data_IF_616597123557
#
_entry.id   IF_616597123557
#
_cell.length_a   1.000
_cell.length_b   1.000
_cell.length_c   1.000
_cell.angle_alpha   90.00
_cell.angle_beta   90.00
_cell.angle_gamma   90.00
#
_symmetry.space_group_name_H-M   'P 1'
#
loop_
_entity.id
_entity.type
_entity.pdbx_description
1 polymer ?
#
# COMPACT_ATOMS: atom_id res chain seq x y z
N UNK A 1 -46.64 40.11 46.13
CA UNK A 1 -45.97 41.65 46.32
C UNK A 1 -44.84 41.49 45.54
N UNK A 2 -44.23 42.18 45.66
CA UNK A 2 -43.07 42.40 44.78
C UNK A 2 -41.34 41.56 44.40
N UNK A 3 -40.98 41.02 43.19
CA UNK A 3 -40.82 41.79 42.34
C UNK A 3 -39.25 42.60 42.27
N UNK A 4 -38.75 42.42 40.86
CA UNK A 4 -37.25 43.17 40.93
C UNK A 4 -35.98 43.07 41.99
N UNK A 5 -34.37 42.86 41.48
CA UNK A 5 -34.18 43.05 40.73
C UNK A 5 -32.50 42.59 41.30
N UNK A 6 -31.39 42.63 40.52
CA UNK A 6 -30.63 42.97 38.75
C UNK A 6 -29.44 42.41 38.93
N UNK A 7 -29.04 41.77 37.56
CA UNK A 7 -27.87 41.44 36.92
C UNK A 7 -27.30 40.46 37.68
N UNK A 8 -26.11 39.50 36.87
CA UNK A 8 -25.63 40.12 35.79
C UNK A 8 -24.31 40.14 35.57
N UNK A 9 -23.69 38.77 34.85
CA UNK A 9 -22.44 39.13 34.33
C UNK A 9 -22.29 37.15 32.82
N UNK A 10 -21.69 37.95 31.82
CA UNK A 10 -20.80 37.01 31.19
C UNK A 10 -19.38 37.40 31.45
N UNK A 11 -18.73 36.49 31.52
CA UNK A 11 -17.32 36.19 31.26
C UNK A 11 -17.10 35.07 30.03
N UNK A 12 -16.91 36.11 29.33
CA UNK A 12 -15.60 35.05 27.73
C UNK A 12 -14.42 35.67 28.44
N UNK A 13 -13.61 34.01 28.65
CA UNK A 13 -12.24 34.51 29.09
C UNK A 13 -11.77 33.79 27.83
N UNK A 14 -10.84 34.85 26.98
CA UNK A 14 -10.18 34.63 26.02
C UNK A 14 -8.84 34.26 26.21
N UNK A 15 -7.25 33.96 25.36
CA UNK A 15 -6.39 34.28 25.67
C UNK A 15 -5.06 33.81 26.73
N UNK A 16 -4.44 32.57 26.48
CA UNK A 16 -3.25 32.15 26.78
C UNK A 16 -2.59 32.21 25.19
N UNK A 17 -0.90 32.60 25.37
CA UNK A 17 -0.62 33.17 23.97
C UNK A 17 0.79 31.83 23.55
N UNK A 18 1.10 32.22 22.53
CA UNK A 18 2.40 31.86 21.77
C UNK A 18 2.59 30.16 21.93
N UNK A 19 2.32 29.48 20.23
CA UNK A 19 2.98 28.36 19.97
C UNK A 19 4.06 28.62 18.64
N UNK A 20 4.75 29.73 18.50
CA UNK A 20 5.00 29.66 17.02
C UNK A 20 7.31 29.18 16.85
N UNK A 21 7.08 29.29 15.46
CA UNK A 21 8.04 28.93 15.24
C UNK A 21 8.71 27.16 15.28
N UNK A 22 8.43 26.37 14.64
CA UNK A 22 9.22 25.42 13.40
C UNK A 22 10.53 25.04 14.11
N UNK A 23 10.65 23.64 13.63
CA UNK A 23 11.96 22.84 13.24
C UNK A 23 13.51 23.16 13.77
N UNK A 24 14.00 22.26 14.23
CA UNK A 24 15.31 22.13 14.44
C UNK A 24 15.33 21.18 14.87
N UNK A 25 16.78 20.28 14.00
CA UNK A 25 16.91 18.33 13.94
C UNK A 25 17.47 17.98 15.30
N UNK A 26 16.97 16.66 15.51
CA UNK A 26 17.62 15.87 16.80
C UNK A 26 17.40 14.52 15.88
N UNK A 27 18.70 13.76 16.05
CA UNK A 27 18.49 12.03 15.05
C UNK A 27 18.49 11.07 16.36
N UNK A 28 17.84 10.93 16.60
CA UNK A 28 17.20 10.34 18.10
C UNK A 28 16.77 8.58 17.19
N UNK A 29 17.46 7.92 16.67
CA UNK A 29 17.58 6.79 16.03
C UNK A 29 16.55 5.80 16.84
N UNK A 30 15.15 5.55 16.85
CA UNK A 30 14.55 4.97 18.12
C UNK A 30 13.50 3.96 16.92
N UNK A 31 14.08 2.62 16.72
CA UNK A 31 13.86 1.99 16.00
C UNK A 31 12.22 0.97 16.72
N UNK A 32 10.90 2.19 15.82
CA UNK A 32 10.01 1.48 16.05
C UNK A 32 9.53 0.59 15.61
N UNK A 33 9.68 -0.52 15.61
CA UNK A 33 9.23 -1.64 15.33
C UNK A 33 7.96 -2.35 15.29
N UNK A 34 7.37 -1.33 15.88
CA UNK A 34 5.86 -1.78 16.78
C UNK A 34 4.75 -1.31 16.41
N UNK A 35 4.86 0.15 15.84
CA UNK A 35 3.49 0.56 14.94
C UNK A 35 3.85 1.12 13.48
N UNK A 36 3.98 0.66 12.04
CA UNK A 36 3.96 0.83 11.02
C UNK A 36 2.52 0.59 10.62
N UNK A 37 1.66 1.48 9.92
CA UNK A 37 0.10 1.25 9.99
C UNK A 37 0.06 -0.06 9.06
N UNK A 38 -0.81 -1.24 9.31
CA UNK A 38 -0.45 -2.25 8.71
C UNK A 38 -0.89 -2.67 7.94
N UNK A 39 -0.51 -2.64 6.46
CA UNK A 39 -0.94 -2.55 5.20
C UNK A 39 -1.98 -3.54 5.21
N UNK A 40 -3.09 -2.52 4.90
CA UNK A 40 -4.67 -3.16 4.94
C UNK A 40 -5.42 -2.35 3.88
N UNK A 41 -6.55 -2.99 4.00
CA UNK A 41 -7.35 -2.37 2.36
C UNK A 41 -7.64 -0.93 3.23
N UNK A 42 -7.92 -1.03 4.52
CA UNK A 42 -8.70 0.17 4.68
C UNK A 42 -7.21 1.27 4.53
N UNK A 43 -6.29 1.24 4.47
CA UNK A 43 -4.73 2.07 4.10
C UNK A 43 -4.09 2.18 2.95
N UNK A 44 -5.04 1.60 2.22
CA UNK A 44 -4.96 1.83 0.22
C UNK A 44 -5.17 2.75 0.10
N UNK A 45 -5.40 3.94 -1.07
CA UNK A 45 -5.39 4.73 -1.84
C UNK A 45 -6.90 5.14 -1.75
N UNK A 46 -7.65 5.83 -1.94
CA UNK A 46 -9.05 5.93 -2.36
C UNK A 46 -9.58 5.33 -3.65
N UNK A 47 -8.36 5.87 -4.40
CA UNK A 47 -8.72 4.55 -5.67
C UNK A 47 -8.33 3.69 -6.15
N UNK A 48 -7.15 2.84 -5.21
CA UNK A 48 -7.15 1.58 -4.86
C UNK A 48 -8.23 0.53 -4.54
N UNK A 49 -8.59 1.18 -3.39
CA UNK A 49 -10.18 0.88 -2.51
C UNK A 49 -11.17 0.66 -3.84
N UNK A 50 -11.55 1.82 -4.57
CA UNK A 50 -12.72 1.63 -5.96
C UNK A 50 -11.64 0.76 -6.81
N UNK A 51 -10.85 0.44 -6.62
CA UNK A 51 -10.23 -0.58 -7.67
C UNK A 51 -10.22 -1.37 -7.67
N UNK A 52 -10.35 -1.99 -6.56
CA UNK A 52 -9.91 -3.45 -5.98
C UNK A 52 -11.35 -3.86 -4.78
N UNK A 53 -11.84 -3.03 -4.66
CA UNK A 53 -13.39 -3.26 -3.78
C UNK A 53 -14.22 -4.48 -3.79
N UNK A 54 -14.17 -5.34 -5.13
CA UNK A 54 -15.06 -6.14 -5.41
C UNK A 54 -14.70 -7.47 -5.52
N UNK A 55 -12.90 -7.43 -5.75
CA UNK A 55 -12.21 -8.10 -5.36
C UNK A 55 -11.88 -8.53 -3.98
N UNK A 56 -11.73 -7.68 -2.92
CA UNK A 56 -11.20 -8.09 -1.91
C UNK A 56 -12.50 -8.19 -0.67
N UNK A 57 -13.82 -7.84 -1.43
CA UNK A 57 -15.15 -8.18 -0.96
C UNK A 57 -15.37 -9.67 -1.07
N UNK A 58 -15.22 -10.12 -2.48
CA UNK A 58 -15.22 -11.22 -2.74
C UNK A 58 -14.07 -12.31 -1.81
N UNK A 59 -12.95 -12.28 -1.30
CA UNK A 59 -11.89 -13.12 -1.10
C UNK A 59 -12.71 -12.98 0.14
N UNK A 60 -13.10 -11.50 1.24
CA UNK A 60 -13.71 -12.18 2.55
C UNK A 60 -14.45 -12.50 2.54
N UNK A 61 -15.55 -12.81 1.47
CA UNK A 61 -16.70 -13.77 1.43
C UNK A 61 -16.36 -15.39 0.86
N UNK A 62 -14.91 -15.65 0.37
CA UNK A 62 -14.96 -17.19 -0.02
C UNK A 62 -13.65 -17.79 0.75
N UNK A 63 -12.59 -16.56 1.05
CA UNK A 63 -11.71 -17.73 1.85
C UNK A 63 -11.14 -16.50 3.23
N UNK A 64 -12.21 -15.59 3.41
CA UNK A 64 -11.84 -14.62 4.94
C UNK A 64 -11.25 -13.65 4.65
N UNK A 65 -11.66 -12.85 6.23
CA UNK A 65 -10.83 -11.66 6.17
C UNK A 65 -9.02 -11.72 6.00
N UNK A 66 -8.89 -12.46 6.83
CA UNK A 66 -7.84 -12.40 7.30
C UNK A 66 -6.75 -13.07 5.78
N UNK A 67 -6.92 -13.51 5.26
CA UNK A 67 -6.62 -13.82 3.53
C UNK A 67 -6.55 -12.99 2.80
N UNK A 68 -7.76 -12.17 2.83
CA UNK A 68 -8.11 -10.76 1.66
C UNK A 68 -7.05 -9.99 2.24
N UNK A 69 -6.89 -9.55 3.63
CA UNK A 69 -5.46 -8.70 4.24
C UNK A 69 -4.04 -9.07 3.62
N UNK A 70 -3.80 -10.53 3.62
CA UNK A 70 -2.75 -11.29 3.75
C UNK A 70 -2.72 -11.04 2.19
N UNK A 71 -3.73 -10.96 1.47
CA UNK A 71 -3.29 -11.10 -0.53
C UNK A 71 -3.36 -9.66 -0.34
N UNK A 72 -3.64 -8.28 -0.10
CA UNK A 72 -3.22 -6.75 0.07
C UNK A 72 -2.29 -6.42 0.51
N UNK A 73 -1.51 -7.05 1.15
CA UNK A 73 0.00 -6.92 1.74
C UNK A 73 0.98 -7.29 0.81
N UNK A 74 0.70 -8.66 0.64
CA UNK A 74 1.80 -9.27 -0.73
C UNK A 74 1.48 -8.65 -2.25
N UNK A 75 0.69 -7.71 -2.40
CA UNK A 75 0.35 -6.79 -3.75
C UNK A 75 0.50 -5.32 -3.36
N UNK A 76 0.36 -4.66 -2.38
CA UNK A 76 0.84 -3.26 -2.16
C UNK A 76 1.77 -2.95 -1.51
N UNK A 77 2.09 -3.58 0.01
CA UNK A 77 3.30 -3.69 0.36
C UNK A 77 4.18 -4.62 1.07
N UNK A 78 4.83 -5.64 -0.47
CA UNK A 78 5.30 -6.70 -0.47
C UNK A 78 6.69 -6.24 0.70
N UNK A 79 6.47 -7.32 1.41
CA UNK A 79 8.28 -7.06 2.26
C UNK A 79 9.36 -7.25 1.61
N UNK A 80 10.37 -6.70 2.16
CA UNK A 80 11.60 -5.75 1.35
C UNK A 80 12.18 -6.70 0.60
N UNK A 81 12.64 -8.34 1.42
CA UNK A 81 12.80 -9.24 0.48
C UNK A 81 12.28 -10.33 -0.48
N UNK A 82 10.74 -9.88 -0.63
CA UNK A 82 10.01 -10.60 -1.94
C UNK A 82 10.36 -9.52 -2.87
N UNK A 83 10.06 -7.80 -2.54
CA UNK A 83 10.35 -7.08 -3.75
C UNK A 83 11.68 -7.59 -4.07
N UNK A 84 12.94 -7.47 -3.46
CA UNK A 84 14.41 -7.78 -3.95
C UNK A 84 14.55 -9.04 -4.72
N UNK A 85 13.36 -10.05 -4.31
CA UNK A 85 13.43 -11.48 -5.35
C UNK A 85 12.57 -11.23 -6.57
N UNK A 86 11.49 -10.23 -6.62
CA UNK A 86 10.87 -9.98 -7.74
C UNK A 86 11.83 -9.20 -8.78
N UNK A 87 12.80 -7.94 -8.10
CA UNK A 87 13.91 -7.17 -9.10
C UNK A 87 14.75 -7.94 -9.40
N UNK A 88 15.50 -9.11 -8.57
CA UNK A 88 16.51 -10.13 -8.31
C UNK A 88 16.00 -11.24 -9.95
N UNK A 89 14.92 -11.54 -10.00
CA UNK A 89 14.71 -11.90 -10.99
C UNK A 89 14.09 -11.64 -12.47
N UNK A 90 13.71 -10.47 -12.50
CA UNK A 90 13.78 -9.84 -13.43
C UNK A 90 15.33 -9.03 -14.17
N UNK A 91 15.88 -8.91 -13.38
CA UNK A 91 17.55 -8.29 -13.55
C UNK A 91 18.34 -9.71 -14.14
N UNK A 92 18.02 -10.58 -13.64
CA UNK A 92 18.51 -12.18 -14.32
C UNK A 92 17.84 -12.37 -15.48
N UNK A 93 17.49 -11.80 -16.34
CA UNK A 93 16.66 -12.27 -17.63
C UNK A 93 15.94 -13.87 -17.37
N UNK A 94 15.37 -14.10 -19.11
CA UNK A 94 15.33 -15.50 -19.29
C UNK A 94 16.42 -16.30 -19.32
N UNK A 95 16.33 -17.72 -18.86
CA UNK A 95 17.27 -19.05 -18.46
C UNK A 95 17.13 -20.38 -19.97
N UNK A 96 17.77 -20.74 -20.10
CA UNK A 96 17.89 -22.32 -20.91
C UNK A 96 17.42 -22.93 -20.08
N UNK A 97 17.17 -24.34 -20.71
CA UNK A 97 16.48 -25.28 -20.23
C UNK A 97 17.49 -26.51 -19.20
N UNK A 98 18.52 -25.75 -19.06
CA UNK A 98 19.68 -25.83 -18.10
C UNK A 98 19.83 -24.90 -16.98
N UNK A 99 18.94 -23.79 -17.07
CA UNK A 99 19.52 -22.65 -15.92
C UNK A 99 20.88 -22.11 -16.11
N UNK A 100 21.03 -22.05 -17.58
CA UNK A 100 22.06 -20.44 -18.07
C UNK A 100 21.82 -19.55 -18.56
N UNK A 101 22.08 -18.28 -18.71
CA UNK A 101 21.70 -17.26 -19.14
C UNK A 101 20.92 -17.70 -20.61
N UNK A 102 20.16 -17.18 -21.59
CA UNK A 102 19.93 -17.23 -22.63
C UNK A 102 21.23 -16.12 -23.30
N UNK A 103 22.07 -16.61 -24.25
CA UNK A 103 22.87 -16.30 -25.24
C UNK A 103 22.13 -15.01 -26.08
N UNK A 104 20.99 -15.35 -26.86
CA UNK A 104 20.15 -14.61 -27.51
C UNK A 104 18.48 -14.85 -27.05
N UNK A 105 17.95 -14.18 -26.46
CA UNK A 105 16.81 -13.27 -26.65
C UNK A 105 15.34 -13.24 -27.98
N UNK A 106 14.66 -13.36 -27.94
CA UNK A 106 13.16 -12.82 -28.72
C UNK A 106 12.02 -12.55 -28.07
N UNK A 107 10.77 -11.72 -28.37
CA UNK A 107 9.80 -11.68 -27.62
C UNK A 107 8.75 -11.91 -28.40
N UNK A 108 8.16 -12.76 -27.32
CA UNK A 108 7.61 -13.76 -27.71
C UNK A 108 5.98 -12.88 -26.72
N UNK A 109 4.56 -13.34 -27.49
CA UNK A 109 3.53 -12.24 -27.25
C UNK A 109 2.98 -13.68 -26.42
N UNK A 110 2.69 -13.00 -24.96
CA UNK A 110 1.96 -14.17 -24.64
C UNK A 110 1.06 -13.39 -23.37
N UNK A 111 -0.33 -14.38 -23.34
CA UNK A 111 -1.18 -14.12 -23.02
C UNK A 111 -1.09 -14.09 -21.18
N UNK A 112 -1.88 -12.76 -20.86
CA UNK A 112 -1.75 -12.35 -19.42
C UNK A 112 -3.20 -12.04 -18.64
N UNK A 113 -4.09 -13.08 -18.11
CA UNK A 113 -4.89 -12.77 -17.45
C UNK A 113 -4.63 -11.73 -16.11
N UNK A 114 -5.07 -10.32 -16.65
CA UNK A 114 -4.99 -9.38 -15.73
C UNK A 114 -6.12 -9.53 -14.65
N UNK A 115 -5.94 -9.01 -12.93
CA UNK A 115 -6.60 -9.65 -11.81
C UNK A 115 -8.01 -9.14 -12.17
N UNK A 116 -8.28 -8.33 -12.90
CA UNK A 116 -9.71 -7.23 -13.30
C UNK A 116 -10.63 -8.91 -14.45
N UNK A 117 -9.92 -9.84 -14.94
CA UNK A 117 -10.31 -10.68 -15.69
C UNK A 117 -10.20 -10.40 -17.22
N UNK A 118 -9.93 -9.51 -17.33
CA UNK A 118 -9.26 -8.95 -18.69
C UNK A 118 -8.36 -9.33 -19.08
N UNK A 119 -7.63 -10.50 -20.37
CA UNK A 119 -6.76 -10.79 -20.99
C UNK A 119 -6.20 -10.05 -22.01
N UNK A 120 -4.40 -9.64 -21.39
CA UNK A 120 -4.09 -8.85 -22.55
C UNK A 120 -2.97 -9.56 -22.92
N UNK A 121 -2.43 -8.91 -24.05
CA UNK A 121 -1.13 -9.69 -25.02
C UNK A 121 0.23 -8.88 -24.67
N UNK A 122 1.59 -9.60 -23.77
CA UNK A 122 2.22 -8.99 -23.24
C UNK A 122 3.95 -9.93 -23.63
N UNK A 123 4.53 -8.60 -24.70
CA UNK A 123 5.78 -9.52 -24.93
C UNK A 123 6.66 -10.03 -23.26
N UNK A 124 7.05 -11.32 -23.82
CA UNK A 124 8.00 -11.75 -22.92
C UNK A 124 9.04 -12.02 -22.84
N UNK A 125 10.19 -11.95 -22.49
CA UNK A 125 11.61 -12.51 -23.30
C UNK A 125 11.66 -13.76 -22.69
N UNK A 126 12.20 -14.30 -24.14
CA UNK A 126 12.14 -16.15 -23.86
C UNK A 126 13.46 -16.18 -24.81
N UNK A 127 14.39 -17.98 -23.95
CA UNK A 127 15.24 -17.74 -25.32
C UNK A 127 14.98 -17.83 -26.65
N UNK A 128 16.00 -16.98 -27.50
CA UNK A 128 16.14 -17.62 -28.87
C UNK A 128 17.23 -18.26 -29.54
N UNK A 129 16.58 -19.56 -29.16
CA UNK A 129 17.17 -21.06 -30.14
C UNK A 129 17.75 -20.93 -31.47
#
# INVERSE_FOLDING_TARGET
MAALLLAGALTAGCDTDAASAQNTGGRDTVTNSGNAPACSYATLSPEDQRRYKSRYERRVRTEGREFAEAWVRDRFCPPPEVQARRDAAKARGPVDRNGQPCTRTRAEMRAVTSMDGSMTMIPHQVCAD
#
